data_IF_062801744925
#
_entry.id   IF_062801744925
#
_cell.length_a   1.000
_cell.length_b   1.000
_cell.length_c   1.000
_cell.angle_alpha   90.00
_cell.angle_beta   90.00
_cell.angle_gamma   90.00
#
_symmetry.space_group_name_H-M   'P 1'
#
loop_
_entity.id
_entity.type
_entity.pdbx_description
1 polymer ?
#
# COMPACT_ATOMS: atom_id res chain seq x y z
N UNK A 1 17.00 23.89 -6.19
CA UNK A 1 17.50 22.27 -6.62
C UNK A 1 17.91 22.18 -8.03
N UNK A 2 19.39 22.29 -8.37
CA UNK A 2 20.38 21.86 -9.73
C UNK A 2 20.07 20.66 -9.74
N UNK A 3 19.72 19.96 -11.11
CA UNK A 3 19.58 18.58 -11.06
C UNK A 3 19.93 18.69 -12.74
N UNK A 4 21.33 17.94 -13.19
CA UNK A 4 21.38 17.96 -14.34
C UNK A 4 19.37 17.08 -15.41
N UNK A 5 19.49 17.81 -16.77
CA UNK A 5 17.68 17.55 -17.43
C UNK A 5 17.82 15.79 -17.41
N UNK A 6 18.91 15.89 -18.02
CA UNK A 6 19.55 14.23 -18.23
C UNK A 6 19.39 13.06 -17.42
N UNK A 7 19.79 13.57 -16.42
CA UNK A 7 19.79 12.65 -15.29
C UNK A 7 18.44 12.69 -14.25
N UNK A 8 17.65 13.67 -14.75
CA UNK A 8 16.21 14.09 -13.93
C UNK A 8 15.01 12.90 -15.25
N UNK A 9 15.50 13.01 -16.15
CA UNK A 9 14.81 12.74 -17.25
C UNK A 9 14.68 10.79 -17.17
N UNK A 10 16.08 10.47 -17.33
CA UNK A 10 16.30 9.16 -16.42
C UNK A 10 15.81 8.57 -15.70
N UNK A 11 16.05 8.60 -14.48
CA UNK A 11 15.54 8.42 -13.36
C UNK A 11 13.83 8.29 -13.09
N UNK A 12 13.13 9.31 -13.39
CA UNK A 12 11.90 9.38 -13.89
C UNK A 12 11.53 8.59 -14.80
N UNK A 13 12.30 7.77 -16.06
CA UNK A 13 12.01 6.96 -17.07
C UNK A 13 11.79 5.70 -16.22
N UNK A 14 12.92 5.08 -15.37
CA UNK A 14 13.32 4.18 -14.52
C UNK A 14 12.18 3.97 -13.42
N UNK A 15 11.25 5.26 -13.16
CA UNK A 15 10.85 4.91 -11.68
C UNK A 15 9.60 4.28 -12.68
N UNK A 16 8.91 4.99 -13.31
CA UNK A 16 7.62 5.07 -14.36
C UNK A 16 7.88 3.27 -14.59
N UNK A 17 9.28 2.67 -15.29
CA UNK A 17 8.99 1.29 -15.59
C UNK A 17 9.33 0.54 -14.31
N UNK A 18 9.94 0.86 -13.09
CA UNK A 18 9.76 -0.17 -12.06
C UNK A 18 8.66 -0.11 -11.19
N UNK A 19 7.65 0.84 -11.23
CA UNK A 19 6.14 1.05 -11.03
C UNK A 19 5.36 -0.22 -11.91
N UNK A 20 5.24 -0.01 -13.12
CA UNK A 20 4.62 -0.63 -14.13
C UNK A 20 5.02 -2.42 -13.70
N UNK A 21 6.80 -2.78 -13.76
CA UNK A 21 6.97 -3.78 -13.51
C UNK A 21 6.48 -4.62 -12.07
N UNK A 22 6.20 -3.90 -10.96
CA UNK A 22 5.73 -3.89 -9.61
C UNK A 22 4.14 -4.40 -9.71
N UNK A 23 3.67 -3.41 -10.39
CA UNK A 23 2.10 -3.34 -10.57
C UNK A 23 1.55 -4.94 -11.51
N UNK A 24 2.22 -4.97 -12.40
CA UNK A 24 2.03 -6.34 -13.22
C UNK A 24 2.12 -7.43 -12.49
N UNK A 25 3.79 -7.68 -11.45
CA UNK A 25 3.68 -9.00 -10.63
C UNK A 25 2.49 -8.71 -9.79
N UNK A 26 2.16 -7.60 -8.78
CA UNK A 26 1.01 -8.10 -7.89
C UNK A 26 -0.52 -8.20 -8.42
N UNK A 27 -0.30 -7.79 -9.77
CA UNK A 27 -2.01 -7.95 -10.14
C UNK A 27 -1.53 -9.55 -10.64
N UNK A 28 -0.56 -10.28 -11.13
CA UNK A 28 -0.44 -11.40 -11.34
C UNK A 28 -0.46 -12.45 -10.08
N UNK A 29 -0.16 -11.62 -9.20
CA UNK A 29 -0.11 -12.46 -7.90
C UNK A 29 -1.44 -12.76 -7.16
N UNK A 30 -2.05 -11.62 -7.05
CA UNK A 30 -3.92 -11.35 -6.84
C UNK A 30 -4.50 -12.00 -7.53
N UNK A 31 -4.11 -12.44 -8.79
CA UNK A 31 -5.07 -12.91 -9.79
C UNK A 31 -5.02 -14.52 -9.19
N UNK A 32 -3.92 -14.78 -8.92
CA UNK A 32 -3.72 -16.27 -8.37
C UNK A 32 -4.51 -16.67 -7.35
N UNK A 33 -4.43 -15.73 -6.41
CA UNK A 33 -4.79 -15.98 -4.72
C UNK A 33 -6.70 -15.81 -4.87
N UNK A 34 -6.89 -14.54 -6.00
CA UNK A 34 -8.55 -14.66 -6.15
C UNK A 34 -9.43 -16.13 -6.48
N UNK A 35 -8.31 -16.95 -7.18
CA UNK A 35 -9.03 -17.80 -7.66
C UNK A 35 -9.01 -19.24 -6.60
N UNK A 36 -8.12 -18.96 -5.68
CA UNK A 36 -8.72 -20.04 -4.41
C UNK A 36 -9.75 -19.90 -3.71
N UNK A 37 -10.27 -20.42 -2.82
CA UNK A 37 -11.42 -20.39 -1.63
C UNK A 37 -11.04 -19.14 -0.96
N UNK A 38 -12.36 -18.58 -0.15
CA UNK A 38 -12.44 -17.17 0.45
C UNK A 38 -11.39 -17.38 1.84
N UNK A 39 -10.99 -18.33 2.32
CA UNK A 39 -10.24 -18.78 3.52
C UNK A 39 -9.07 -18.26 2.98
N UNK A 40 -7.89 -18.61 2.13
CA UNK A 40 -6.73 -18.69 1.31
C UNK A 40 -6.96 -17.12 0.78
N UNK A 41 -7.74 -16.73 0.02
CA UNK A 41 -7.55 -15.36 -0.52
C UNK A 41 -7.41 -14.13 0.68
N UNK A 42 -8.57 -14.32 1.71
CA UNK A 42 -8.29 -13.25 2.56
C UNK A 42 -6.95 -13.37 3.03
N UNK A 43 -6.07 -14.71 4.14
CA UNK A 43 -5.40 -14.87 4.70
C UNK A 43 -4.21 -14.35 3.28
N UNK A 44 -3.72 -14.43 2.68
CA UNK A 44 -3.02 -14.79 1.60
C UNK A 44 -2.87 -12.98 1.34
N UNK A 45 -3.99 -12.45 0.87
CA UNK A 45 -4.17 -10.88 0.53
C UNK A 45 -3.11 -10.19 1.34
N UNK A 46 -4.43 -10.64 3.22
CA UNK A 46 -3.82 -9.77 4.36
C UNK A 46 -1.85 -9.81 4.63
N UNK A 47 -1.16 -11.07 4.07
CA UNK A 47 -0.25 -10.86 4.09
C UNK A 47 0.78 -9.97 3.50
N UNK A 48 -0.05 -9.99 2.03
CA UNK A 48 0.86 -9.07 0.86
C UNK A 48 0.44 -7.46 1.56
N UNK A 49 -0.50 -7.14 2.27
CA UNK A 49 -1.28 -5.50 2.47
C UNK A 49 0.31 -5.78 4.20
N UNK A 50 0.29 -6.50 4.61
CA UNK A 50 1.03 -6.08 5.80
C UNK A 50 2.58 -6.33 5.13
N UNK A 51 2.86 -6.96 4.54
CA UNK A 51 4.35 -6.72 4.28
C UNK A 51 4.66 -5.59 3.05
N UNK A 52 3.28 -5.00 2.80
CA UNK A 52 3.48 -3.50 1.72
C UNK A 52 3.37 -2.58 2.74
N UNK A 53 2.67 -2.90 4.00
CA UNK A 53 2.75 -1.75 4.86
C UNK A 53 4.30 -1.66 5.68
N UNK A 54 4.25 -2.92 5.74
CA UNK A 54 5.94 -2.73 6.67
C UNK A 54 6.92 -2.03 5.90
N UNK A 55 6.77 -2.53 4.57
CA UNK A 55 7.83 -1.73 3.43
C UNK A 55 7.70 -0.05 3.34
N UNK A 56 6.60 0.20 3.22
CA UNK A 56 6.08 1.80 3.16
C UNK A 56 6.81 2.32 4.29
N UNK A 57 6.59 1.85 6.19
CA UNK A 57 7.26 2.19 6.96
C UNK A 57 8.54 2.43 7.03
N UNK A 58 9.65 1.18 6.30
CA UNK A 58 10.56 1.37 6.48
C UNK A 58 11.24 2.27 5.80
N UNK A 59 10.39 2.26 4.39
CA UNK A 59 10.87 3.31 3.77
C UNK A 59 10.51 4.34 4.00
N UNK A 60 9.99 4.89 4.51
CA UNK A 60 9.75 6.13 5.15
C UNK A 60 10.41 6.82 6.10
N UNK A 61 11.06 6.16 7.19
CA UNK A 61 11.97 6.06 7.99
C UNK A 61 13.25 6.00 7.69
N UNK A 62 13.79 5.62 6.46
CA UNK A 62 14.92 5.34 5.95
C UNK A 62 16.14 4.42 7.06
N UNK A 63 15.62 3.79 7.42
CA UNK A 63 16.40 3.70 8.77
C UNK A 63 15.84 1.71 9.43
N UNK A 64 16.46 0.90 8.65
CA UNK A 64 16.16 -0.51 8.72
C UNK A 64 16.50 -1.01 10.53
N UNK A 65 16.69 0.13 11.50
CA UNK A 65 16.44 -0.59 12.90
C UNK A 65 15.04 -0.37 13.10
N UNK A 66 14.18 0.02 12.70
CA UNK A 66 12.56 0.27 12.86
C UNK A 66 12.17 -1.03 12.69
N UNK A 67 12.91 -1.04 11.48
CA UNK A 67 11.71 -2.84 10.59
C UNK A 67 11.74 -4.07 11.74
N UNK A 68 12.71 -4.33 12.63
CA UNK A 68 11.89 -5.21 13.60
C UNK A 68 10.71 -4.42 14.95
N UNK A 69 10.59 -3.43 14.69
CA UNK A 69 9.99 -2.69 15.63
C UNK A 69 8.25 -3.18 14.85
N UNK A 70 8.55 -2.31 13.68
CA UNK A 70 7.50 -2.16 12.83
C UNK A 70 6.80 -3.73 12.32
N UNK A 71 8.23 -4.92 12.28
CA UNK A 71 7.23 -6.38 12.16
C UNK A 71 6.57 -6.84 13.46
N UNK A 72 6.93 -6.14 14.62
CA UNK A 72 6.05 -6.92 15.67
C UNK A 72 4.44 -6.24 15.84
N UNK A 73 3.83 -5.33 15.91
CA UNK A 73 2.85 -4.27 15.50
C UNK A 73 1.88 -5.11 14.84
N UNK A 74 0.78 -5.08 15.45
CA UNK A 74 -0.35 -5.29 14.42
C UNK A 74 -0.75 -4.56 13.41
N UNK A 75 -1.10 -4.89 12.41
CA UNK A 75 -1.68 -3.98 10.94
C UNK A 75 -2.34 -3.06 11.16
N UNK A 76 -3.13 -3.01 12.34
CA UNK A 76 -4.22 -2.14 12.64
C UNK A 76 -3.28 -1.08 13.28
N UNK A 77 -2.53 -1.02 13.84
CA UNK A 77 -1.46 -0.21 14.53
C UNK A 77 -0.64 0.37 13.32
N UNK A 78 -0.15 -0.49 12.52
CA UNK A 78 0.57 0.05 11.22
C UNK A 78 -0.06 0.80 10.41
N UNK A 79 -1.26 0.50 9.93
CA UNK A 79 -1.79 1.74 9.65
C UNK A 79 -2.52 2.81 10.50
N UNK A 80 -2.83 2.65 11.63
CA UNK A 80 -2.55 4.24 12.18
C UNK A 80 -1.61 4.88 12.09
N UNK A 81 -0.36 4.67 12.03
CA UNK A 81 0.85 5.32 12.15
C UNK A 81 1.10 6.03 10.79
N UNK A 82 0.34 5.11 9.27
CA UNK A 82 0.51 5.73 8.21
C UNK A 82 -0.08 6.98 7.95
N UNK A 83 -0.75 7.01 8.99
CA UNK A 83 -2.38 7.69 8.88
C UNK A 83 -1.32 9.19 9.43
N UNK A 84 -0.83 9.09 10.83
CA UNK A 84 -0.18 9.93 11.16
C UNK A 84 1.23 10.62 10.45
N UNK A 85 1.31 9.66 9.62
CA UNK A 85 2.98 9.99 8.86
C UNK A 85 2.08 10.35 6.96
N UNK A 86 1.20 10.95 7.05
CA UNK A 86 0.22 11.56 6.20
C UNK A 86 0.45 10.42 5.13
N UNK A 87 1.08 9.43 5.11
CA UNK A 87 1.13 7.82 3.92
C UNK A 87 -0.39 7.41 3.41
N UNK A 88 -1.19 7.42 4.19
CA UNK A 88 -2.39 6.72 3.88
C UNK A 88 -3.84 7.73 4.24
N UNK A 89 -4.61 7.87 3.64
CA UNK A 89 -5.90 8.45 3.97
C UNK A 89 -6.65 8.03 5.13
N UNK A 90 -7.58 8.51 5.93
CA UNK A 90 -8.50 7.60 7.19
C UNK A 90 -9.54 6.58 6.37
N UNK A 91 -9.95 7.12 5.49
CA UNK A 91 -10.57 6.29 4.86
C UNK A 91 -9.63 4.53 4.43
N UNK A 92 -8.73 5.16 3.50
CA UNK A 92 -8.04 3.41 3.39
C UNK A 92 -7.52 2.96 4.95
N UNK A 93 -7.35 3.67 6.00
CA UNK A 93 -7.24 2.90 7.11
C UNK A 93 -8.49 2.23 7.37
N UNK A 94 -9.87 3.09 7.44
CA UNK A 94 -11.07 1.84 7.64
C UNK A 94 -11.10 0.71 6.97
N UNK A 95 -11.04 1.17 5.63
CA UNK A 95 -10.22 -0.95 4.57
C UNK A 95 -9.41 -1.47 5.55
N UNK A 96 -8.75 -1.12 5.61
CA UNK A 96 -7.75 -2.30 6.31
C UNK A 96 -7.87 -2.64 7.61
N UNK A 97 -8.41 -1.68 8.64
CA UNK A 97 -9.42 -2.10 9.68
C UNK A 97 -10.21 -2.91 9.44
N UNK A 98 -11.16 -3.21 8.57
CA UNK A 98 -12.00 -3.90 8.38
C UNK A 98 -11.56 -5.32 7.77
N UNK A 99 -10.36 -5.07 6.89
CA UNK A 99 -9.67 -6.24 6.59
C UNK A 99 -8.76 -7.00 7.75
N UNK A 100 -8.27 -6.24 8.51
CA UNK A 100 -7.81 -7.02 9.80
C UNK A 100 -8.98 -7.36 11.21
N UNK A 101 -10.36 -6.92 11.09
CA UNK A 101 -10.81 -7.52 11.68
C UNK A 101 -11.17 -9.07 11.54
N UNK A 102 -11.47 -9.23 9.68
CA UNK A 102 -11.94 -10.10 9.06
C UNK A 102 -10.82 -11.33 9.22
N UNK A 103 -9.87 -11.14 9.03
CA UNK A 103 -7.88 -11.35 9.36
C UNK A 103 -8.32 -11.97 10.51
N UNK A 104 -8.53 -11.55 11.81
CA UNK A 104 -8.15 -11.71 13.05
C UNK A 104 -9.22 -12.82 13.62
N UNK A 105 -10.47 -12.71 12.85
CA UNK A 105 -11.36 -14.15 13.11
C UNK A 105 -10.91 -14.94 12.26
N UNK A 106 -10.47 -15.23 11.14
CA UNK A 106 -10.03 -16.45 10.55
C UNK A 106 -9.06 -16.63 11.31
N UNK A 107 -7.86 -16.49 11.90
CA UNK A 107 -6.40 -16.36 12.81
C UNK A 107 -6.77 -17.10 14.09
N UNK A 108 -7.97 -17.01 14.69
CA UNK A 108 -8.20 -16.88 16.09
C UNK A 108 -9.28 -18.66 16.43
N UNK A 109 -10.06 -19.05 14.93
CA UNK A 109 -10.57 -19.61 14.95
C UNK A 109 -10.24 -21.05 14.04
N UNK A 110 -9.76 -22.22 14.47
CA UNK A 110 -9.85 -23.47 13.34
C UNK A 110 -11.03 -23.56 12.78
N UNK A 111 -11.82 -23.51 12.98
CA UNK A 111 -13.52 -23.73 12.24
C UNK A 111 -13.66 -23.11 11.50
N UNK A 112 -12.84 -21.94 11.01
CA UNK A 112 -12.95 -21.06 10.26
C UNK A 112 -11.91 -21.43 8.90
N UNK A 113 -11.76 -22.83 8.86
CA UNK A 113 -11.25 -23.04 7.41
C UNK A 113 -11.98 -23.33 6.26
N UNK A 114 -13.01 -23.37 6.07
CA UNK A 114 -14.28 -23.19 5.32
C UNK A 114 -14.77 -22.11 5.39
N UNK A 115 -14.01 -20.98 5.68
CA UNK A 115 -14.67 -20.07 5.44
C UNK A 115 -15.38 -19.62 4.48
N UNK A 116 -16.26 -18.67 4.51
CA UNK A 116 -17.23 -18.04 3.01
C UNK A 116 -17.65 -16.77 3.15
N UNK A 117 -17.43 -15.80 2.29
CA UNK A 117 -17.30 -14.08 2.60
C UNK A 117 -18.92 -13.92 1.85
N UNK A 118 -19.69 -14.91 1.45
CA UNK A 118 -21.10 -14.64 1.38
C UNK A 118 -21.96 -15.00 2.60
N UNK A 119 -21.77 -15.95 3.43
CA UNK A 119 -22.07 -16.17 4.84
C UNK A 119 -21.53 -14.87 5.75
N UNK A 120 -20.45 -14.53 5.98
CA UNK A 120 -19.93 -13.51 6.57
C UNK A 120 -20.34 -12.49 6.70
N UNK A 121 -20.73 -11.75 5.04
CA UNK A 121 -21.90 -10.79 5.02
C UNK A 121 -22.96 -11.24 5.36
N UNK A 122 -23.64 -11.72 5.73
CA UNK A 122 -24.82 -12.30 6.11
C UNK A 122 -25.54 -12.54 7.70
N UNK A 123 -23.99 -12.37 8.02
CA UNK A 123 -23.83 -12.87 9.38
C UNK A 123 -23.63 -10.82 10.05
N UNK A 124 -23.82 -10.31 9.61
CA UNK A 124 -23.46 -8.79 9.78
C UNK A 124 -25.34 -8.19 10.40
N UNK A 125 -25.09 -7.52 11.09
CA UNK A 125 -25.92 -6.66 11.17
C UNK A 125 -26.29 -5.65 10.39
N UNK A 126 -27.41 -5.52 10.24
CA UNK A 126 -27.96 -4.41 9.42
C UNK A 126 -27.50 -3.17 8.85
N UNK A 127 -26.83 -2.61 10.57
CA UNK A 127 -25.77 -1.20 10.64
C UNK A 127 -24.66 -1.28 9.37
N UNK A 128 -23.90 -2.72 9.81
CA UNK A 128 -23.18 -2.76 9.20
C UNK A 128 -22.69 -2.79 8.21
N UNK A 129 -23.69 -3.58 7.45
CA UNK A 129 -24.12 -3.79 5.75
C UNK A 129 -24.44 -2.80 5.06
N UNK A 130 -24.94 -1.94 5.76
CA UNK A 130 -25.17 -0.67 5.60
C UNK A 130 -23.97 0.62 5.59
N UNK A 131 -22.63 0.10 5.78
CA UNK A 131 -21.63 0.52 6.41
C UNK A 131 -20.65 -0.18 5.41
N UNK A 132 -21.03 -1.16 4.43
CA UNK A 132 -19.79 -1.76 3.51
C UNK A 132 -19.00 -0.88 2.56
N UNK A 133 -20.19 -0.14 1.41
CA UNK A 133 -20.07 0.42 0.58
C UNK A 133 -18.82 1.49 1.00
N UNK A 134 -19.32 2.12 2.10
CA UNK A 134 -17.91 2.97 2.44
C UNK A 134 -16.62 2.36 3.09
N UNK A 135 -16.74 1.34 3.67
CA UNK A 135 -15.67 0.28 3.73
C UNK A 135 -14.58 -0.33 3.00
N UNK A 136 -15.47 -1.04 1.65
CA UNK A 136 -14.64 -1.19 0.88
C UNK A 136 -14.58 -0.11 -0.49
N UNK A 137 -14.13 0.60 -0.01
CA UNK A 137 -13.62 1.71 -0.92
C UNK A 137 -12.07 2.56 -0.30
N UNK A 138 -11.37 3.05 -1.32
CA UNK A 138 -10.10 3.85 -0.93
C UNK A 138 -10.17 5.10 -1.08
N UNK A 139 -11.31 5.60 -1.26
CA UNK A 139 -11.73 7.36 -1.06
C UNK A 139 -13.09 7.84 -0.52
N UNK A 140 -13.20 8.57 0.12
CA UNK A 140 -14.28 9.07 0.82
C UNK A 140 -15.16 9.61 -0.32
N UNK A 141 -14.54 10.19 -1.39
CA UNK A 141 -15.23 10.97 -2.34
C UNK A 141 -15.27 9.83 -3.91
N UNK A 142 -15.24 8.77 -3.25
CA UNK A 142 -15.34 7.70 -4.84
C UNK A 142 -16.61 8.09 -5.73
N UNK A 143 -16.68 8.90 -6.62
CA UNK A 143 -18.23 8.55 -6.97
C UNK A 143 -18.55 7.29 -7.84
N UNK A 144 -17.33 6.23 -7.76
CA UNK A 144 -17.56 4.87 -8.19
C UNK A 144 -17.57 3.64 -7.30
N UNK A 145 -18.02 4.15 -5.81
CA UNK A 145 -18.41 3.28 -4.69
C UNK A 145 -19.37 2.13 -5.23
N UNK A 146 -18.63 1.34 -5.06
CA UNK A 146 -19.66 -0.37 -5.07
C UNK A 146 -20.85 -0.14 -4.57
N UNK A 147 -21.75 -1.25 -5.20
CA UNK A 147 -22.98 -0.87 -4.35
C UNK A 147 -23.30 -1.37 -3.25
N UNK A 148 -24.04 -2.03 -2.69
CA UNK A 148 -24.28 -2.58 -1.44
C UNK A 148 -24.32 -4.13 -2.36
N UNK A 149 -25.52 -3.69 -2.86
CA UNK A 149 -26.11 -5.26 -4.15
C UNK A 149 -24.77 -5.45 -4.71
N UNK A 150 -24.24 -4.99 -5.34
CA UNK A 150 -22.45 -5.78 -5.80
C UNK A 150 -21.68 -6.64 -4.89
N UNK A 151 -21.74 -5.73 -3.78
CA UNK A 151 -20.93 -6.02 -3.10
C UNK A 151 -21.45 -7.69 -2.09
N UNK A 152 -22.90 -8.03 -2.06
CA UNK A 152 -23.52 -9.11 -1.71
C UNK A 152 -23.66 -9.92 -2.53
N UNK A 153 -23.72 -9.76 -4.16
CA UNK A 153 -23.61 -10.68 -4.95
C UNK A 153 -21.66 -11.44 -5.12
N UNK A 154 -21.17 -10.50 -5.26
CA UNK A 154 -19.82 -10.54 -5.29
C UNK A 154 -18.39 -9.91 -4.43
N UNK A 155 -18.93 -10.88 -3.27
CA UNK A 155 -17.85 -9.66 -2.07
C UNK A 155 -16.79 -10.25 -1.98
N UNK A 156 -15.68 -11.22 -2.79
CA UNK A 156 -14.54 -11.43 -3.56
C UNK A 156 -14.36 -10.49 -4.11
N UNK A 157 -15.26 -10.21 -5.29
CA UNK A 157 -14.28 -9.30 -6.58
C UNK A 157 -14.08 -7.85 -5.75
N UNK A 158 -15.45 -7.60 -4.95
CA UNK A 158 -15.31 -6.25 -4.29
C UNK A 158 -14.30 -6.24 -3.78
N UNK A 159 -13.96 -6.95 -2.72
CA UNK A 159 -12.61 -6.51 -2.02
C UNK A 159 -11.47 -6.84 -2.61
N UNK A 160 -11.18 -7.86 -3.77
CA UNK A 160 -10.13 -7.60 -4.62
C UNK A 160 -9.88 -6.36 -5.47
N UNK A 161 -10.94 -5.81 -5.87
CA UNK A 161 -10.80 -4.70 -6.59
C UNK A 161 -10.20 -3.50 -5.55
N UNK A 162 -11.00 -3.53 -4.39
CA UNK A 162 -10.30 -2.39 -3.51
C UNK A 162 -9.11 -2.31 -2.70
N UNK A 163 -8.51 -4.25 -2.62
CA UNK A 163 -7.39 -4.35 -2.42
C UNK A 163 -6.19 -3.89 -3.09
N UNK A 164 -6.43 -4.69 -4.20
CA UNK A 164 -5.81 -3.94 -5.69
C UNK A 164 -5.53 -2.52 -5.82
N UNK A 165 -6.28 -1.61 -5.70
CA UNK A 165 -6.05 -0.65 -5.44
C UNK A 165 -5.34 0.26 -4.39
N UNK A 166 -6.22 -0.67 -3.38
CA UNK A 166 -4.91 -0.10 -2.19
C UNK A 166 -3.54 -0.18 -2.59
N UNK A 167 -3.27 -1.56 -2.68
CA UNK A 167 -1.76 -2.14 -2.51
C UNK A 167 -0.81 -1.12 -3.96
N UNK A 168 -1.59 -0.86 -4.98
CA UNK A 168 -1.66 -0.03 -6.37
C UNK A 168 -0.88 1.52 -5.48
N UNK A 169 -1.63 1.91 -4.69
CA UNK A 169 -1.52 3.30 -4.25
C UNK A 169 -0.17 3.35 -3.27
N UNK A 170 -0.16 1.76 -2.50
CA UNK A 170 1.03 2.10 -1.37
C UNK A 170 2.36 1.74 -2.00
N UNK A 171 2.49 0.96 -2.69
CA UNK A 171 3.25 0.62 -3.80
C UNK A 171 4.06 1.95 -4.63
N UNK A 172 3.00 2.49 -4.98
CA UNK A 172 3.24 4.03 -5.61
C UNK A 172 3.57 5.36 -4.83
N UNK A 173 3.50 5.24 -3.57
CA UNK A 173 4.15 5.79 -2.46
C UNK A 173 5.64 5.59 -2.03
N UNK A 174 5.38 4.10 -1.90
CA UNK A 174 6.96 3.88 -1.63
C UNK A 174 8.26 3.55 -2.69
N UNK A 175 7.96 4.05 -3.98
CA UNK A 175 8.45 4.42 -4.92
C UNK A 175 8.53 5.65 -4.98
N UNK A 176 7.67 6.46 -4.73
CA UNK A 176 8.01 8.11 -4.79
C UNK A 176 8.94 8.26 -3.76
N UNK A 177 8.72 7.97 -2.88
CA UNK A 177 9.75 8.61 -1.31
C UNK A 177 11.16 7.91 -2.29
N UNK A 178 11.06 6.65 -2.25
CA UNK A 178 12.37 6.66 -3.05
C UNK A 178 13.23 7.24 -3.76
N UNK A 179 12.45 7.25 -5.08
CA UNK A 179 13.14 8.54 -6.18
C UNK A 179 13.39 9.99 -5.44
N UNK A 180 12.51 10.36 -4.67
CA UNK A 180 12.72 11.36 -4.27
C UNK A 180 13.87 11.71 -3.53
N UNK A 181 14.20 10.74 -2.49
CA UNK A 181 15.38 10.70 -2.21
C UNK A 181 16.44 10.68 -2.90
N UNK A 182 16.32 9.77 -4.23
CA UNK A 182 17.55 9.85 -4.73
C UNK A 182 17.51 11.24 -5.59
N UNK A 183 16.69 12.19 -6.23
CA UNK A 183 16.34 13.21 -6.63
C UNK A 183 17.45 13.91 -5.48
N UNK A 184 17.38 14.19 -4.68
CA UNK A 184 17.84 15.03 -3.38
C UNK A 184 19.14 14.54 -3.58
N UNK A 185 19.76 12.98 -3.58
CA UNK A 185 21.12 13.04 -3.72
C UNK A 185 21.92 13.30 -4.88
N UNK A 186 20.93 13.73 -6.36
CA UNK A 186 21.47 13.76 -7.76
C UNK A 186 21.47 15.29 -7.27
N UNK A 187 21.00 16.05 -6.93
CA UNK A 187 20.84 17.46 -6.86
C UNK A 187 22.14 18.11 -6.50
N UNK A 188 22.54 17.31 -4.94
CA UNK A 188 23.67 17.43 -4.06
C UNK A 188 24.92 17.70 -5.15
N UNK A 189 24.79 16.73 -5.24
CA UNK A 189 25.93 15.95 -6.37
C UNK A 189 26.31 16.62 -7.50
N UNK A 190 25.20 17.38 -8.54
CA UNK A 190 24.96 18.44 -9.35
C UNK A 190 25.42 19.68 -8.72
N UNK A 191 24.88 20.23 -7.84
CA UNK A 191 25.68 21.21 -7.13
C UNK A 191 26.89 21.33 -6.92
N UNK A 192 27.60 20.22 -6.56
CA UNK A 192 29.21 19.71 -6.13
C UNK A 192 29.61 20.48 -7.63
N UNK A 193 29.31 19.50 -8.34
CA UNK A 193 29.68 19.40 -9.34
C UNK A 193 30.08 20.88 -10.18
N UNK A 194 29.03 21.74 -10.03
CA UNK A 194 28.82 23.20 -10.85
C UNK A 194 29.92 24.08 -10.09
N UNK A 195 29.73 23.62 -8.82
CA UNK A 195 30.48 24.87 -7.62
C UNK A 195 32.16 23.98 -7.49
N UNK A 196 32.18 23.09 -8.27
CA UNK A 196 33.75 23.19 -8.47
C UNK A 196 34.50 23.42 -9.72
N UNK A 197 33.64 23.83 -10.61
CA UNK A 197 33.41 24.32 -11.98
C UNK A 197 33.54 25.53 -12.14
N UNK A 198 33.02 26.18 -10.97
CA UNK A 198 32.47 27.99 -10.91
C UNK A 198 33.42 28.60 -9.87
N UNK A 199 33.74 27.68 -8.91
CA UNK A 199 34.58 28.23 -7.91
C UNK A 199 35.61 27.21 -6.88
N UNK A 200 36.29 26.36 -8.35
CA UNK A 200 37.57 25.72 -8.02
C UNK A 200 38.39 25.76 -6.84
N UNK A 201 38.67 27.56 -6.14
CA UNK A 201 39.21 27.46 -4.64
C UNK A 201 38.60 27.26 -3.02
N UNK A 202 37.55 27.38 -3.57
CA UNK A 202 36.98 26.51 -2.27
C UNK A 202 37.06 24.97 -2.04
N UNK A 203 37.37 24.27 -2.86
CA UNK A 203 37.63 22.77 -2.93
C UNK A 203 39.51 22.33 -3.04
N UNK A 204 40.11 23.47 -2.73
CA UNK A 204 41.66 23.24 -2.44
C UNK A 204 42.09 23.78 -1.15
N UNK A 205 41.99 22.65 -0.15
CA UNK A 205 42.43 22.72 0.82
C UNK A 205 43.09 21.06 1.43
#
# INVERSE_FOLDING_TARGET
MAIYKKDFHKKIKSTIDTLRKKFLNENKRLSKIVQGDDWSFMIKSLAILESIVLRLLVTKTNDARFEKFYSRISLSQKADLLVDLELVTKQQRKFISFLSKIRNNLAHNPDEINFNLKKYLKSLSANELNQLPNLISVSENDKHKLSLNYIKRNPKNAIWVTLFTLLSLLIAETEMIETRRELDKLAIHTSEELLKDIAPEIFVS
#
